data_IF_750963558826
#
_entry.id   IF_750963558826
#
_cell.length_a   1.000
_cell.length_b   1.000
_cell.length_c   1.000
_cell.angle_alpha   90.00
_cell.angle_beta   90.00
_cell.angle_gamma   90.00
#
_symmetry.space_group_name_H-M   'P 1'
#
loop_
_entity.id
_entity.type
_entity.pdbx_description
1 polymer ?
#
# COMPACT_ATOMS: atom_id res chain seq x y z
N UNK A 1 21.05 14.58 6.69
CA UNK A 1 19.75 13.37 6.67
C UNK A 1 20.19 12.77 7.83
N UNK A 2 19.41 12.51 8.54
CA UNK A 2 18.49 11.36 9.52
C UNK A 2 19.27 9.97 9.09
N UNK A 3 20.32 9.21 9.68
CA UNK A 3 20.33 7.83 9.72
C UNK A 3 18.79 7.36 9.76
N UNK A 4 19.10 6.42 8.48
CA UNK A 4 17.60 5.57 8.83
C UNK A 4 18.07 4.05 9.30
N UNK A 5 17.54 4.12 10.27
CA UNK A 5 17.68 2.78 11.92
C UNK A 5 16.64 1.42 10.57
N UNK A 6 17.34 0.32 10.61
CA UNK A 6 16.64 -0.53 10.38
C UNK A 6 16.64 -1.59 11.22
N UNK A 7 15.48 -2.51 11.36
CA UNK A 7 15.81 -3.05 13.14
C UNK A 7 14.56 -4.67 12.44
N UNK A 8 14.44 -5.24 13.99
CA UNK A 8 13.60 -6.75 12.96
C UNK A 8 12.31 -6.58 12.89
N UNK A 9 11.82 -5.12 13.48
CA UNK A 9 10.67 -5.16 13.11
C UNK A 9 10.10 -4.03 11.99
N UNK A 10 10.74 -3.81 11.57
CA UNK A 10 10.93 -3.32 9.68
C UNK A 10 11.74 -4.62 9.38
N UNK A 11 11.88 -5.49 9.22
CA UNK A 11 12.16 -6.40 8.41
C UNK A 11 11.05 -7.42 8.44
N UNK A 12 10.42 -7.67 9.62
CA UNK A 12 8.94 -8.43 9.77
C UNK A 12 7.92 -7.85 8.91
N UNK A 13 7.47 -6.33 8.86
CA UNK A 13 6.68 -5.55 8.55
C UNK A 13 6.96 -5.58 6.91
N UNK A 14 7.98 -5.56 6.33
CA UNK A 14 8.57 -6.19 5.07
C UNK A 14 7.86 -7.34 4.47
N UNK A 15 8.70 -8.48 5.27
CA UNK A 15 8.17 -9.66 4.53
C UNK A 15 6.91 -9.54 5.00
N UNK A 16 5.65 -9.44 6.08
CA UNK A 16 4.97 -9.47 5.70
C UNK A 16 3.81 -8.92 4.43
N UNK A 17 4.19 -7.47 4.36
CA UNK A 17 3.89 -6.97 3.20
C UNK A 17 3.99 -7.94 2.16
N UNK A 18 5.14 -8.32 1.66
CA UNK A 18 5.13 -9.06 0.46
C UNK A 18 4.63 -10.69 0.29
N UNK A 19 4.48 -10.83 2.10
CA UNK A 19 3.71 -12.43 1.72
C UNK A 19 1.71 -12.02 1.34
N UNK A 20 1.70 -10.98 2.47
CA UNK A 20 0.32 -10.08 2.04
C UNK A 20 -0.02 -9.62 0.21
N UNK A 21 0.78 -9.48 -0.21
CA UNK A 21 0.39 -9.30 -1.81
C UNK A 21 0.95 -10.66 -2.61
N UNK A 22 1.17 -11.99 -2.06
CA UNK A 22 1.41 -13.20 -3.01
C UNK A 22 -0.16 -13.79 -2.53
N UNK A 23 -0.42 -13.31 -1.20
CA UNK A 23 -1.71 -14.23 -0.23
C UNK A 23 -2.98 -13.35 -0.79
N UNK A 24 -3.28 -11.76 -1.30
CA UNK A 24 -4.15 -11.21 -1.95
C UNK A 24 -4.15 -12.08 -3.27
N UNK A 25 -3.70 -12.02 -3.97
CA UNK A 25 -3.34 -12.54 -5.84
C UNK A 25 -3.92 -13.67 -5.69
N UNK A 26 -3.43 -14.27 -4.17
CA UNK A 26 -3.56 -15.76 -4.50
C UNK A 26 -5.43 -16.60 -4.21
N UNK A 27 -5.69 -15.13 -3.38
CA UNK A 27 -7.41 -15.75 -2.97
C UNK A 27 -8.50 -15.36 -3.76
N UNK A 28 -7.95 -14.47 -4.77
CA UNK A 28 -8.65 -13.60 -6.04
C UNK A 28 -8.16 -14.67 -6.94
N UNK A 29 -7.29 -15.25 -7.21
CA UNK A 29 -6.50 -15.75 -8.47
C UNK A 29 -6.47 -15.06 -9.93
N UNK A 30 -6.06 -13.84 -9.91
CA UNK A 30 -5.72 -12.63 -10.66
C UNK A 30 -5.06 -11.90 -9.71
N UNK A 31 -4.12 -10.91 -10.42
CA UNK A 31 -4.04 -9.87 -10.28
C UNK A 31 -2.00 -9.86 -10.09
N UNK A 32 -1.49 -8.86 -9.91
CA UNK A 32 0.18 -8.63 -10.30
C UNK A 32 1.28 -8.69 -8.76
N UNK A 33 1.47 -9.91 -8.09
CA UNK A 33 2.41 -9.72 -7.07
C UNK A 33 3.62 -9.13 -6.93
N UNK A 34 4.48 -9.60 -8.27
CA UNK A 34 6.08 -9.67 -8.39
C UNK A 34 6.40 -8.00 -8.20
N UNK A 35 5.68 -7.12 -8.45
CA UNK A 35 6.16 -6.05 -8.57
C UNK A 35 6.20 -5.26 -6.48
N UNK A 36 4.73 -5.64 -6.16
CA UNK A 36 4.72 -5.42 -4.95
C UNK A 36 5.33 -6.13 -3.84
N UNK A 37 5.81 -7.41 -4.01
CA UNK A 37 6.69 -7.98 -3.41
C UNK A 37 8.63 -7.57 -3.63
N UNK A 38 8.73 -7.47 -4.96
CA UNK A 38 10.11 -6.45 -4.84
C UNK A 38 10.39 -5.41 -4.80
N UNK A 39 9.45 -4.15 -4.58
CA UNK A 39 9.21 -3.07 -4.45
C UNK A 39 8.61 -3.01 -2.54
N UNK A 40 8.64 -4.06 -2.08
CA UNK A 40 8.09 -4.10 -0.29
C UNK A 40 9.22 -3.36 0.18
N UNK A 41 9.92 -3.29 -0.06
CA UNK A 41 11.57 -2.65 1.06
C UNK A 41 11.21 -1.22 1.10
N UNK A 42 11.30 -0.54 0.01
CA UNK A 42 11.19 0.85 -0.97
C UNK A 42 9.59 1.57 -0.27
N UNK A 43 8.46 0.57 -0.72
CA UNK A 43 7.40 1.10 -0.45
C UNK A 43 7.37 1.47 0.96
N UNK A 44 7.52 0.61 2.05
CA UNK A 44 7.75 0.49 3.29
C UNK A 44 8.65 1.68 4.00
N UNK A 45 9.54 2.11 3.47
CA UNK A 45 10.24 3.22 3.83
C UNK A 45 10.20 4.13 3.41
N UNK A 46 9.44 4.09 2.12
CA UNK A 46 8.78 5.81 2.09
C UNK A 46 7.64 6.12 2.66
N UNK A 47 6.40 4.85 3.06
CA UNK A 47 5.20 5.07 3.86
C UNK A 47 5.78 5.49 5.59
N UNK A 48 7.01 4.76 5.81
CA UNK A 48 7.01 4.44 7.87
C UNK A 48 8.41 5.83 7.51
N UNK A 49 9.08 6.31 6.65
CA UNK A 49 10.10 6.73 7.59
C UNK A 49 10.38 8.61 6.23
N UNK A 50 9.87 8.60 5.65
CA UNK A 50 10.13 9.67 4.57
C UNK A 50 8.60 10.32 4.57
N UNK A 51 7.61 9.93 3.74
CA UNK A 51 6.20 10.75 3.55
C UNK A 51 5.55 10.94 5.05
N UNK A 52 5.56 12.30 4.70
CA UNK A 52 5.26 13.54 6.22
C UNK A 52 3.38 13.08 5.54
N UNK A 53 2.70 12.17 6.60
CA UNK A 53 1.01 12.11 6.28
C UNK A 53 0.59 11.87 7.83
N UNK A 54 -0.96 12.12 7.79
CA UNK A 54 -1.50 11.45 9.02
C UNK A 54 -2.52 10.63 8.66
N UNK A 55 -2.67 9.21 9.16
CA UNK A 55 -3.25 8.23 8.67
C UNK A 55 -4.66 8.09 8.96
N UNK A 56 -4.93 9.20 9.90
CA UNK A 56 -6.51 9.57 10.50
C UNK A 56 -6.93 10.95 10.21
N UNK A 57 -6.30 11.24 9.01
CA UNK A 57 -6.65 12.51 8.24
C UNK A 57 -6.37 12.52 7.15
N UNK A 58 -5.56 11.50 5.91
CA UNK A 58 -5.25 11.67 4.52
C UNK A 58 -5.37 12.85 3.95
N UNK A 59 -6.27 13.59 4.07
CA UNK A 59 -6.27 14.58 2.97
C UNK A 59 -5.82 15.87 3.62
N UNK A 60 -5.19 15.86 4.76
CA UNK A 60 -4.51 17.15 5.32
C UNK A 60 -3.40 17.42 4.21
N UNK A 61 -4.23 19.10 4.04
CA UNK A 61 -2.74 19.88 3.22
C UNK A 61 -1.92 20.02 3.11
N UNK A 62 -0.85 19.89 4.25
CA UNK A 62 0.59 19.77 4.61
C UNK A 62 0.88 18.01 4.46
N UNK A 63 0.49 17.46 4.26
CA UNK A 63 1.26 15.74 3.67
C UNK A 63 1.63 15.77 2.14
N UNK A 64 2.62 14.89 2.20
CA UNK A 64 2.97 14.61 0.97
C UNK A 64 2.36 13.54 0.51
N UNK A 65 2.34 13.50 -1.19
CA UNK A 65 1.73 13.07 -2.14
C UNK A 65 1.90 11.64 -2.44
N UNK A 66 1.95 10.63 -2.49
CA UNK A 66 2.37 9.44 -3.04
C UNK A 66 2.01 9.14 -4.28
N UNK A 67 2.16 8.79 -5.47
CA UNK A 67 1.35 8.04 -6.79
C UNK A 67 2.20 7.20 -7.44
N UNK A 68 1.26 6.21 -7.30
CA UNK A 68 1.68 4.99 -8.06
C UNK A 68 1.72 4.90 -9.52
N UNK A 69 3.11 5.10 -10.43
CA UNK A 69 2.79 5.45 -11.93
C UNK A 69 2.29 4.34 -12.13
N UNK A 70 3.16 2.60 -11.68
CA UNK A 70 2.74 1.73 -12.10
C UNK A 70 1.34 1.40 -11.82
N UNK A 71 -0.28 1.38 -12.27
CA UNK A 71 -0.91 1.31 -11.58
C UNK A 71 -1.56 -0.18 -11.04
N UNK A 72 -1.49 -0.90 -12.44
CA UNK A 72 -1.56 -2.41 -12.21
C UNK A 72 -0.81 -3.09 -10.31
N UNK A 73 0.11 -2.51 -10.23
CA UNK A 73 1.08 -2.62 -9.03
C UNK A 73 0.63 -2.14 -7.79
N UNK A 74 -0.85 -2.13 -8.14
CA UNK A 74 -1.94 -1.71 -7.30
C UNK A 74 -1.63 -2.15 -5.12
N UNK A 75 -1.31 -3.42 -5.05
CA UNK A 75 -0.50 -3.85 -4.20
C UNK A 75 0.49 -3.12 -3.37
N UNK A 76 1.32 -2.78 -3.99
CA UNK A 76 2.68 -1.88 -3.46
C UNK A 76 1.86 -0.95 -2.73
N UNK A 77 0.91 -0.03 -3.42
CA UNK A 77 0.45 0.77 -1.95
C UNK A 77 -0.46 0.73 -1.55
N UNK A 78 -1.64 -0.13 -1.73
CA UNK A 78 -2.70 -1.25 -1.05
C UNK A 78 -2.35 -1.66 0.24
N UNK A 79 -1.30 -2.39 0.22
CA UNK A 79 -0.60 -3.02 1.48
C UNK A 79 -0.10 -1.95 2.84
N UNK A 80 0.34 -1.05 2.01
CA UNK A 80 0.87 0.08 3.03
C UNK A 80 0.16 1.27 3.57
N UNK A 81 -0.98 1.14 2.89
CA UNK A 81 -2.56 1.63 3.82
C UNK A 81 -2.70 0.83 4.26
N UNK A 82 -2.93 -0.33 4.56
CA UNK A 82 -3.64 -0.92 5.56
C UNK A 82 -2.31 -1.10 6.54
N UNK A 83 -1.37 -1.11 6.21
CA UNK A 83 -0.30 -1.82 7.67
C UNK A 83 -0.19 -0.09 8.35
N UNK A 84 -0.61 0.63 7.25
CA UNK A 84 -0.09 2.66 8.07
C UNK A 84 -2.03 3.36 8.67
N UNK A 85 -2.63 2.00 8.28
CA UNK A 85 -3.57 2.84 9.25
C UNK A 85 -4.63 3.88 8.49
N UNK A 86 -4.63 3.91 7.23
CA UNK A 86 -5.25 4.89 6.40
C UNK A 86 -6.88 4.07 6.37
N UNK A 87 -7.16 3.30 6.72
CA UNK A 87 -8.51 2.93 7.42
C UNK A 87 -8.99 1.91 5.63
N UNK A 88 -8.30 0.78 5.57
CA UNK A 88 -8.16 -0.48 4.77
C UNK A 88 -8.13 -1.50 6.01
N UNK A 89 -8.95 -2.58 5.66
CA UNK A 89 -9.13 -3.71 6.45
C UNK A 89 -8.33 -4.80 6.05
N UNK A 90 -8.07 -5.60 6.62
CA UNK A 90 -7.81 -6.96 5.97
C UNK A 90 -8.59 -7.56 4.80
N UNK A 91 -9.96 -7.46 5.30
CA UNK A 91 -10.85 -7.74 4.45
C UNK A 91 -11.10 -7.24 2.90
N UNK A 92 -10.52 -5.86 2.81
CA UNK A 92 -10.36 -5.27 1.48
C UNK A 92 -8.94 -5.87 0.74
N UNK A 93 -8.02 -6.13 1.14
CA UNK A 93 -7.01 -6.59 0.73
C UNK A 93 -7.62 -8.02 0.08
N UNK A 94 -7.76 -9.29 0.92
CA UNK A 94 -8.93 -10.16 0.67
C UNK A 94 -9.86 -9.50 -0.85
N UNK A 95 -10.63 -8.75 -1.28
CA UNK A 95 -11.48 -9.12 -2.17
C UNK A 95 -10.58 -7.48 -3.11
N UNK A 96 -9.72 -7.88 -3.59
CA UNK A 96 -8.75 -7.68 -4.19
C UNK A 96 -9.51 -7.49 -5.72
N UNK A 97 -9.28 -6.66 -6.67
CA UNK A 97 -9.94 -6.40 -7.94
C UNK A 97 -11.57 -7.39 -8.16
N UNK A 98 -12.33 -7.43 -6.98
CA UNK A 98 -13.87 -7.54 -6.94
C UNK A 98 -14.57 -6.17 -7.05
N UNK A 99 -15.23 -6.50 -8.09
CA UNK A 99 -16.03 -5.43 -7.90
C UNK A 99 -17.05 -4.77 -6.90
N UNK A 100 -16.98 -3.50 -6.76
CA UNK A 100 -17.89 -3.06 -5.28
C UNK A 100 -16.17 -3.16 -4.39
N UNK A 101 -15.35 -3.59 -4.14
CA UNK A 101 -14.12 -3.41 -3.43
C UNK A 101 -13.42 -2.06 -3.18
N UNK A 102 -12.93 -1.67 -2.05
CA UNK A 102 -11.74 -0.24 -2.10
C UNK A 102 -10.27 -0.48 -2.36
N UNK A 103 -10.29 -2.16 -3.41
CA UNK A 103 -8.95 -2.35 -3.67
C UNK A 103 -9.15 -3.00 -4.92
N UNK A 104 -9.69 -1.74 -6.03
CA UNK A 104 -9.75 -1.95 -7.54
C UNK A 104 -7.98 -2.40 -7.86
N UNK A 105 -8.22 -3.09 -9.45
CA UNK A 105 -7.37 -3.73 -9.81
C UNK A 105 -6.44 -2.17 -9.82
N UNK A 106 -6.75 -0.96 -10.38
CA UNK A 106 -5.54 0.04 -10.17
C UNK A 106 -6.04 1.34 -9.13
N UNK A 107 -5.27 1.53 -8.14
CA UNK A 107 -5.94 2.56 -7.87
C UNK A 107 -6.52 3.89 -8.50
N UNK A 108 -7.45 4.15 -7.44
CA UNK A 108 -8.17 5.46 -7.87
C UNK A 108 -8.84 6.18 -6.93
N UNK A 109 -8.62 7.66 -7.43
CA UNK A 109 -8.82 8.76 -6.28
C UNK A 109 -9.96 8.83 -5.80
N UNK A 110 -10.87 9.27 -4.79
CA UNK A 110 -11.51 9.88 -4.28
C UNK A 110 -12.25 8.43 -4.07
N UNK A 111 -11.75 7.21 -4.29
CA UNK A 111 -12.49 5.81 -3.72
C UNK A 111 -11.60 4.77 -2.48
N UNK A 112 -10.24 4.84 -3.03
CA UNK A 112 -9.42 3.88 -1.92
C UNK A 112 -9.12 5.11 -0.74
N UNK A 113 -9.36 4.95 0.48
CA UNK A 113 -8.54 6.00 1.73
C UNK A 113 -7.09 6.51 1.21
N UNK A 114 -6.13 7.27 1.07
CA UNK A 114 -4.89 7.43 0.71
C UNK A 114 -4.50 7.52 -0.43
N UNK A 115 -5.09 7.04 -1.66
CA UNK A 115 -4.85 7.53 -2.85
C UNK A 115 -5.08 8.64 -3.75
N UNK A 116 -4.03 9.48 -4.19
CA UNK A 116 -3.75 10.68 -4.65
C UNK A 116 -4.09 11.06 -5.69
N UNK A 117 -3.97 9.95 -7.17
CA UNK A 117 -3.92 10.00 -7.84
C UNK A 117 -4.62 8.16 -8.61
N UNK A 118 -5.50 8.34 -9.66
CA UNK A 118 -5.92 7.74 -10.37
C UNK A 118 -5.39 7.00 -11.54
N UNK A 119 -4.12 5.84 -11.70
CA UNK A 119 -3.28 5.34 -12.38
C UNK A 119 -3.49 3.84 -13.11
#
# INVERSE_FOLDING_TARGET
MTEVRWDDIDQRAVDTARVLAADAVEKVGNGHPGTAMSLAPLAYLLYQRVLRHDPADPTWAGRDRFILSVGHSSLTQYVQLYLGGFGLELDDLKALRTWGSLTPGHPEYGHTPGVEFTT
#
